data_IF_625049346997
#
_entry.id   IF_625049346997
#
_cell.length_a   1.000
_cell.length_b   1.000
_cell.length_c   1.000
_cell.angle_alpha   90.00
_cell.angle_beta   90.00
_cell.angle_gamma   90.00
#
_symmetry.space_group_name_H-M   'P 1'
#
loop_
_entity.id
_entity.type
_entity.pdbx_description
1 polymer ?
2 water ?
#
# COMPACT_ATOMS: atom_id res chain seq x y z
N UNK A 1 10.09 12.72 -8.84
CA UNK A 1 8.77 12.49 -9.42
C UNK A 1 8.61 11.21 -10.25
N UNK A 2 9.67 10.82 -10.96
CA UNK A 2 9.66 9.56 -11.70
C UNK A 2 10.21 8.44 -10.82
N UNK A 3 9.34 7.50 -10.45
CA UNK A 3 9.67 6.48 -9.47
C UNK A 3 10.94 5.67 -9.77
N UNK A 4 11.23 5.40 -11.04
CA UNK A 4 12.38 4.59 -11.40
C UNK A 4 13.67 5.23 -10.92
N UNK A 5 13.70 6.56 -10.91
CA UNK A 5 14.91 7.30 -10.54
C UNK A 5 14.92 7.70 -9.07
N UNK A 6 13.75 7.96 -8.47
CA UNK A 6 13.74 8.26 -7.03
C UNK A 6 13.78 7.01 -6.15
N UNK A 7 13.11 5.94 -6.56
CA UNK A 7 13.15 4.67 -5.82
C UNK A 7 14.24 3.75 -6.39
N UNK A 8 15.38 3.71 -5.72
CA UNK A 8 16.53 2.94 -6.21
C UNK A 8 16.51 1.52 -5.66
N UNK A 9 17.37 0.66 -6.19
CA UNK A 9 17.52 -0.68 -5.65
C UNK A 9 17.91 -0.62 -4.16
N UNK A 10 18.84 0.29 -3.86
CA UNK A 10 19.31 0.48 -2.49
C UNK A 10 18.16 0.85 -1.55
N UNK A 11 17.29 1.75 -2.01
CA UNK A 11 16.16 2.19 -1.20
C UNK A 11 15.21 1.03 -0.95
N UNK A 12 14.85 0.33 -2.02
CA UNK A 12 13.91 -0.77 -1.92
C UNK A 12 14.49 -1.93 -1.08
N UNK A 13 15.75 -2.30 -1.35
CA UNK A 13 16.42 -3.34 -0.58
C UNK A 13 16.59 -2.98 0.89
N UNK A 14 16.79 -1.70 1.18
CA UNK A 14 16.92 -1.22 2.55
C UNK A 14 15.73 -1.60 3.40
N UNK A 15 14.55 -1.56 2.79
CA UNK A 15 13.34 -1.98 3.48
C UNK A 15 13.25 -3.49 3.56
N UNK A 16 13.35 -4.16 2.42
CA UNK A 16 13.19 -5.62 2.38
C UNK A 16 14.26 -6.39 3.17
N UNK A 17 15.46 -5.80 3.31
CA UNK A 17 16.53 -6.44 4.07
C UNK A 17 16.11 -6.71 5.51
N UNK A 18 15.18 -5.89 6.01
CA UNK A 18 14.67 -6.07 7.36
C UNK A 18 13.62 -7.19 7.33
N UNK A 19 13.46 -7.87 8.46
CA UNK A 19 12.79 -9.18 8.51
C UNK A 19 12.81 -10.00 7.22
N UNK A 20 13.88 -10.75 7.03
CA UNK A 20 13.87 -11.94 6.21
C UNK A 20 13.69 -13.03 7.25
N UNK A 21 14.02 -14.28 6.94
CA UNK A 21 14.37 -14.72 5.61
C UNK A 21 13.38 -15.82 5.24
N UNK A 22 12.66 -16.29 6.24
CA UNK A 22 11.61 -17.28 6.04
C UNK A 22 10.26 -16.63 5.85
N UNK A 23 10.27 -15.30 5.72
CA UNK A 23 9.06 -14.54 5.46
C UNK A 23 8.48 -14.91 4.10
N UNK A 24 7.16 -15.04 4.03
CA UNK A 24 6.52 -15.40 2.77
C UNK A 24 6.76 -14.35 1.67
N UNK A 25 7.00 -13.10 2.05
CA UNK A 25 7.17 -12.05 1.06
C UNK A 25 8.60 -11.75 0.64
N UNK A 26 9.56 -12.39 1.32
CA UNK A 26 10.98 -12.17 1.08
C UNK A 26 11.40 -12.27 -0.40
N UNK A 27 10.88 -13.28 -1.09
CA UNK A 27 11.20 -13.52 -2.48
C UNK A 27 10.01 -13.28 -3.40
N UNK A 28 9.14 -12.36 -2.99
CA UNK A 28 7.92 -11.98 -3.71
C UNK A 28 7.98 -10.49 -4.08
N UNK A 29 8.12 -9.64 -3.08
CA UNK A 29 8.14 -8.19 -3.34
C UNK A 29 9.46 -7.74 -3.97
N UNK A 30 9.38 -7.17 -5.17
CA UNK A 30 10.57 -6.66 -5.87
C UNK A 30 10.36 -5.25 -6.36
N UNK A 31 11.46 -4.53 -6.52
CA UNK A 31 11.43 -3.21 -7.14
C UNK A 31 10.91 -3.31 -8.58
N UNK A 32 11.29 -4.37 -9.28
CA UNK A 32 10.83 -4.56 -10.64
C UNK A 32 9.30 -4.64 -10.73
N UNK A 33 8.69 -5.39 -9.82
CA UNK A 33 7.23 -5.47 -9.77
C UNK A 33 6.59 -4.12 -9.44
N UNK A 34 7.19 -3.39 -8.51
CA UNK A 34 6.67 -2.06 -8.15
C UNK A 34 6.71 -1.11 -9.34
N UNK A 35 7.81 -1.10 -10.06
CA UNK A 35 7.96 -0.19 -11.19
C UNK A 35 7.02 -0.55 -12.35
N UNK A 36 6.81 -1.83 -12.58
CA UNK A 36 5.83 -2.27 -13.56
C UNK A 36 4.44 -1.75 -13.18
N UNK A 37 4.14 -1.84 -11.88
CA UNK A 37 2.85 -1.40 -11.37
C UNK A 37 2.65 0.11 -11.53
N UNK A 38 3.71 0.87 -11.25
CA UNK A 38 3.70 2.34 -11.36
C UNK A 38 3.28 2.82 -12.76
N UNK A 39 3.67 2.06 -13.78
CA UNK A 39 3.29 2.39 -15.15
C UNK A 39 1.78 2.45 -15.38
N UNK A 40 1.03 1.72 -14.58
CA UNK A 40 -0.42 1.67 -14.70
C UNK A 40 -1.10 2.76 -13.89
N UNK A 41 -0.34 3.50 -13.08
CA UNK A 41 -0.90 4.53 -12.20
C UNK A 41 -0.18 5.86 -12.41
N UNK A 42 -0.46 6.50 -13.55
CA UNK A 42 0.31 7.69 -13.91
C UNK A 42 0.07 8.87 -12.98
N UNK A 43 -1.02 8.86 -12.23
CA UNK A 43 -1.31 9.92 -11.29
C UNK A 43 -0.46 9.84 -10.03
N UNK A 44 0.11 8.68 -9.75
CA UNK A 44 0.87 8.48 -8.53
C UNK A 44 2.14 9.31 -8.56
N UNK A 45 2.37 10.04 -7.47
CA UNK A 45 3.53 10.93 -7.31
C UNK A 45 3.49 12.10 -8.29
N UNK A 46 2.30 12.38 -8.84
CA UNK A 46 2.14 13.47 -9.81
C UNK A 46 0.93 14.34 -9.52
N UNK A 47 0.46 14.33 -8.28
CA UNK A 47 -0.64 15.20 -7.87
C UNK A 47 -0.32 16.69 -7.94
N UNK A 48 0.92 17.06 -7.66
CA UNK A 48 1.32 18.47 -7.64
C UNK A 48 2.78 18.74 -7.98
N UNK A 49 3.54 19.27 -7.01
CA UNK A 49 4.95 19.59 -7.23
C UNK A 49 5.82 18.34 -7.15
N UNK A 50 7.10 18.47 -7.51
CA UNK A 50 8.00 17.32 -7.43
C UNK A 50 8.24 16.97 -5.96
N UNK A 51 8.24 17.97 -5.10
CA UNK A 51 8.36 17.76 -3.66
C UNK A 51 7.16 16.97 -3.14
N UNK A 52 5.96 17.39 -3.55
CA UNK A 52 4.74 16.68 -3.19
C UNK A 52 4.80 15.24 -3.71
N UNK A 53 5.30 15.07 -4.93
CA UNK A 53 5.43 13.74 -5.49
C UNK A 53 6.36 12.87 -4.67
N UNK A 54 7.50 13.42 -4.26
CA UNK A 54 8.43 12.67 -3.42
C UNK A 54 7.85 12.35 -2.05
N UNK A 55 7.10 13.29 -1.46
CA UNK A 55 6.42 13.01 -0.19
C UNK A 55 5.43 11.86 -0.36
N UNK A 56 4.76 11.81 -1.50
CA UNK A 56 3.79 10.77 -1.74
C UNK A 56 4.45 9.40 -1.84
N UNK A 57 5.58 9.32 -2.55
CA UNK A 57 6.35 8.09 -2.59
C UNK A 57 6.79 7.64 -1.19
N UNK A 58 7.30 8.57 -0.39
CA UNK A 58 7.70 8.25 0.97
C UNK A 58 6.51 7.76 1.80
N UNK A 59 5.37 8.44 1.65
CA UNK A 59 4.16 8.05 2.37
C UNK A 59 3.69 6.65 1.99
N UNK A 60 3.67 6.36 0.70
CA UNK A 60 3.29 5.05 0.21
C UNK A 60 4.19 3.97 0.82
N UNK A 61 5.50 4.16 0.73
CA UNK A 61 6.40 3.17 1.32
C UNK A 61 6.33 3.06 2.86
N UNK A 62 6.00 4.16 3.53
CA UNK A 62 5.83 4.14 4.98
C UNK A 62 4.71 3.20 5.39
N UNK A 63 3.54 3.39 4.77
CA UNK A 63 2.40 2.53 5.06
C UNK A 63 2.65 1.08 4.64
N UNK A 64 3.23 0.88 3.45
CA UNK A 64 3.58 -0.46 3.00
C UNK A 64 4.53 -1.16 3.97
N UNK A 65 5.55 -0.43 4.44
CA UNK A 65 6.50 -0.98 5.40
C UNK A 65 5.79 -1.46 6.65
N UNK A 66 4.93 -0.62 7.21
CA UNK A 66 4.19 -1.02 8.39
C UNK A 66 3.26 -2.22 8.12
N UNK A 67 2.48 -2.14 7.06
CA UNK A 67 1.40 -3.10 6.84
C UNK A 67 1.90 -4.49 6.45
N UNK A 68 3.07 -4.55 5.83
CA UNK A 68 3.64 -5.83 5.44
C UNK A 68 4.76 -6.29 6.36
N UNK A 69 5.15 -5.46 7.33
CA UNK A 69 6.31 -5.78 8.16
C UNK A 69 7.62 -5.80 7.38
N UNK A 70 7.92 -4.69 6.71
CA UNK A 70 9.11 -4.59 5.87
C UNK A 70 9.13 -5.69 4.81
N UNK A 71 7.99 -5.91 4.18
CA UNK A 71 7.84 -6.87 3.08
C UNK A 71 7.93 -8.33 3.52
N UNK A 72 7.72 -8.57 4.81
CA UNK A 72 7.71 -9.93 5.31
C UNK A 72 6.44 -10.66 4.87
N UNK A 73 5.31 -9.95 4.85
CA UNK A 73 4.01 -10.61 4.73
C UNK A 73 3.28 -10.28 3.44
N UNK A 74 2.67 -11.29 2.86
CA UNK A 74 1.82 -11.14 1.66
C UNK A 74 0.34 -11.09 2.04
N UNK A 75 -0.11 -12.03 2.87
CA UNK A 75 -1.53 -12.13 3.23
C UNK A 75 -1.74 -11.88 4.71
N UNK A 76 -2.93 -11.36 5.05
CA UNK A 76 -3.34 -11.21 6.43
C UNK A 76 -3.16 -12.53 7.17
N UNK A 77 -2.71 -12.46 8.42
CA UNK A 77 -2.34 -13.65 9.18
C UNK A 77 -3.55 -14.50 9.51
N UNK A 78 -4.71 -13.87 9.65
CA UNK A 78 -5.95 -14.59 9.91
C UNK A 78 -6.73 -14.58 8.60
N UNK A 79 -7.12 -15.77 8.15
CA UNK A 79 -7.63 -15.94 6.80
C UNK A 79 -9.06 -16.47 6.70
N UNK A 80 -9.78 -16.51 7.82
CA UNK A 80 -11.11 -17.12 7.80
C UNK A 80 -12.19 -16.16 7.32
N UNK A 81 -12.03 -14.87 7.57
CA UNK A 81 -13.08 -13.90 7.22
C UNK A 81 -13.21 -13.67 5.71
N UNK A 82 -14.45 -13.75 5.22
CA UNK A 82 -14.73 -13.51 3.82
C UNK A 82 -14.57 -12.05 3.41
N UNK A 83 -14.68 -11.13 4.38
CA UNK A 83 -14.68 -9.68 4.09
C UNK A 83 -15.68 -9.35 2.99
N UNK A 84 -16.92 -9.79 3.18
CA UNK A 84 -17.96 -9.58 2.18
C UNK A 84 -19.01 -8.58 2.66
N UNK A 85 -19.12 -7.47 1.95
CA UNK A 85 -20.23 -6.53 2.14
C UNK A 85 -21.22 -6.80 1.02
N UNK A 86 -22.26 -7.57 1.33
CA UNK A 86 -23.20 -8.04 0.30
C UNK A 86 -24.21 -7.01 -0.21
N UNK A 87 -24.17 -5.79 0.29
CA UNK A 87 -25.11 -4.78 -0.22
C UNK A 87 -24.81 -4.14 -1.64
N UNK A 88 -24.48 -4.92 -2.69
CA UNK A 88 -23.64 -4.40 -3.82
C UNK A 88 -23.78 -4.60 -5.38
N UNK A 89 -22.77 -4.10 -6.14
CA UNK A 89 -22.42 -4.53 -7.53
C UNK A 89 -21.05 -5.14 -7.70
N UNK A 90 -20.43 -5.45 -6.59
CA UNK A 90 -19.28 -6.30 -6.62
C UNK A 90 -19.70 -7.48 -5.75
N UNK A 91 -20.64 -8.31 -6.27
CA UNK A 91 -21.14 -9.42 -5.46
C UNK A 91 -20.02 -10.38 -5.07
N UNK A 92 -20.11 -10.92 -3.87
CA UNK A 92 -19.08 -11.81 -3.34
C UNK A 92 -19.20 -13.19 -3.94
N UNK A 93 -18.07 -13.71 -4.40
CA UNK A 93 -18.01 -15.05 -4.97
C UNK A 93 -18.10 -16.06 -3.86
N UNK A 94 -18.91 -17.10 -4.07
CA UNK A 94 -19.01 -18.19 -3.12
C UNK A 94 -17.64 -18.80 -2.79
N UNK A 95 -17.34 -18.91 -1.51
CA UNK A 95 -16.11 -19.55 -1.09
C UNK A 95 -14.85 -18.70 -1.13
N UNK A 96 -14.87 -17.61 -1.90
CA UNK A 96 -13.70 -16.71 -1.93
C UNK A 96 -13.70 -15.77 -0.73
N UNK A 97 -12.52 -15.26 -0.42
CA UNK A 97 -12.35 -14.37 0.73
C UNK A 97 -11.50 -13.17 0.35
N UNK A 98 -11.93 -12.01 0.80
CA UNK A 98 -11.28 -10.74 0.45
C UNK A 98 -10.54 -10.14 1.64
N UNK A 99 -9.84 -10.99 2.39
CA UNK A 99 -8.97 -10.52 3.46
C UNK A 99 -7.74 -9.82 2.86
N UNK A 100 -6.91 -9.22 3.70
CA UNK A 100 -5.83 -8.37 3.21
C UNK A 100 -4.77 -9.11 2.40
N UNK A 101 -4.43 -8.58 1.23
CA UNK A 101 -3.32 -9.13 0.45
C UNK A 101 -2.49 -8.03 -0.18
N UNK A 102 -1.18 -8.28 -0.34
CA UNK A 102 -0.31 -7.33 -1.00
C UNK A 102 0.17 -6.16 -0.17
N UNK A 103 0.91 -5.23 -0.79
CA UNK A 103 1.59 -4.15 -0.07
C UNK A 103 0.71 -3.31 0.83
N UNK A 104 -0.54 -3.04 0.42
CA UNK A 104 -1.42 -2.26 1.28
C UNK A 104 -2.59 -3.08 1.78
N UNK A 105 -2.45 -4.40 1.74
CA UNK A 105 -3.44 -5.30 2.33
C UNK A 105 -4.85 -4.97 1.87
N UNK A 106 -5.03 -4.87 0.56
CA UNK A 106 -6.34 -4.61 -0.01
C UNK A 106 -7.34 -5.65 0.51
N UNK A 107 -8.51 -5.15 0.88
CA UNK A 107 -9.53 -5.93 1.59
C UNK A 107 -10.92 -5.55 1.09
N UNK A 108 -11.84 -6.51 1.22
CA UNK A 108 -13.28 -6.35 0.92
C UNK A 108 -13.63 -6.50 -0.56
N UNK A 109 -14.80 -7.11 -0.82
CA UNK A 109 -15.28 -7.25 -2.19
C UNK A 109 -15.37 -5.93 -2.92
N UNK A 110 -15.74 -4.87 -2.20
CA UNK A 110 -15.97 -3.59 -2.86
C UNK A 110 -14.68 -2.88 -3.22
N UNK A 111 -13.55 -3.47 -2.82
CA UNK A 111 -12.25 -3.00 -3.29
C UNK A 111 -11.64 -3.96 -4.32
N UNK A 112 -11.68 -5.26 -4.04
CA UNK A 112 -11.17 -6.24 -5.00
C UNK A 112 -11.86 -6.14 -6.36
N UNK A 113 -13.17 -5.89 -6.33
CA UNK A 113 -13.95 -5.78 -7.55
C UNK A 113 -13.45 -4.69 -8.50
N UNK A 114 -13.50 -3.43 -8.06
CA UNK A 114 -13.06 -2.38 -8.98
C UNK A 114 -11.55 -2.39 -9.24
N UNK A 115 -10.76 -2.84 -8.27
CA UNK A 115 -9.32 -2.99 -8.50
C UNK A 115 -9.08 -3.97 -9.66
N UNK A 116 -9.75 -5.11 -9.62
CA UNK A 116 -9.65 -6.08 -10.70
C UNK A 116 -10.09 -5.53 -12.04
N UNK A 117 -11.13 -4.71 -12.05
CA UNK A 117 -11.63 -4.16 -13.31
C UNK A 117 -10.58 -3.25 -13.93
N UNK A 118 -9.94 -2.42 -13.11
CA UNK A 118 -8.89 -1.54 -13.58
C UNK A 118 -7.65 -2.33 -14.01
N UNK A 119 -7.24 -3.29 -13.19
CA UNK A 119 -5.97 -3.98 -13.40
C UNK A 119 -6.01 -5.03 -14.51
N UNK A 120 -7.18 -5.64 -14.69
CA UNK A 120 -7.36 -6.66 -15.72
C UNK A 120 -7.33 -8.10 -15.22
N UNK A 121 -7.88 -8.34 -14.03
CA UNK A 121 -8.09 -9.70 -13.55
C UNK A 121 -9.43 -9.72 -12.83
N UNK A 122 -9.94 -10.92 -12.56
CA UNK A 122 -11.21 -11.04 -11.86
C UNK A 122 -10.96 -10.99 -10.35
N UNK A 123 -11.20 -9.82 -9.77
CA UNK A 123 -10.87 -9.59 -8.37
C UNK A 123 -11.83 -10.32 -7.44
N UNK A 124 -13.02 -10.63 -7.94
CA UNK A 124 -14.03 -11.30 -7.12
C UNK A 124 -13.89 -12.82 -7.16
N UNK A 125 -13.64 -13.35 -8.35
CA UNK A 125 -13.47 -14.80 -8.51
C UNK A 125 -12.09 -15.26 -8.10
N UNK A 126 -11.09 -14.42 -8.34
CA UNK A 126 -9.70 -14.83 -8.15
C UNK A 126 -8.90 -13.86 -7.27
N UNK A 127 -9.41 -13.53 -6.07
CA UNK A 127 -8.63 -12.60 -5.24
C UNK A 127 -7.25 -13.11 -4.83
N UNK A 128 -7.06 -14.43 -4.76
CA UNK A 128 -5.74 -14.97 -4.48
C UNK A 128 -4.65 -14.56 -5.48
N UNK A 129 -5.06 -14.09 -6.65
CA UNK A 129 -4.05 -13.65 -7.62
C UNK A 129 -3.20 -12.50 -7.07
N UNK A 130 -3.76 -11.74 -6.14
CA UNK A 130 -3.01 -10.66 -5.51
C UNK A 130 -1.84 -11.22 -4.67
N UNK A 131 -2.03 -12.42 -4.13
CA UNK A 131 -0.97 -13.10 -3.37
C UNK A 131 -0.03 -13.91 -4.26
N UNK A 132 -0.47 -14.16 -5.49
CA UNK A 132 0.29 -15.00 -6.43
C UNK A 132 1.24 -14.26 -7.36
N UNK A 133 0.97 -12.98 -7.58
CA UNK A 133 1.68 -12.22 -8.61
C UNK A 133 2.05 -10.86 -8.02
N UNK A 134 3.33 -10.63 -7.81
CA UNK A 134 3.76 -9.37 -7.19
C UNK A 134 3.43 -8.13 -8.03
N UNK A 135 3.36 -8.27 -9.35
CA UNK A 135 2.98 -7.13 -10.18
C UNK A 135 1.51 -6.76 -9.89
N UNK A 136 0.63 -7.75 -9.93
CA UNK A 136 -0.76 -7.53 -9.54
C UNK A 136 -0.83 -6.99 -8.10
N UNK A 137 -0.01 -7.52 -7.21
CA UNK A 137 -0.03 -7.07 -5.82
C UNK A 137 0.28 -5.58 -5.72
N UNK A 138 1.38 -5.15 -6.34
CA UNK A 138 1.72 -3.73 -6.30
C UNK A 138 0.68 -2.88 -7.01
N UNK A 139 0.08 -3.40 -8.09
CA UNK A 139 -0.98 -2.67 -8.75
C UNK A 139 -2.19 -2.46 -7.83
N UNK A 140 -2.54 -3.48 -7.02
CA UNK A 140 -3.70 -3.30 -6.13
C UNK A 140 -3.41 -2.25 -5.07
N UNK A 141 -2.15 -2.19 -4.64
CA UNK A 141 -1.73 -1.24 -3.62
C UNK A 141 -1.81 0.17 -4.18
N UNK A 142 -1.27 0.35 -5.38
CA UNK A 142 -1.37 1.65 -6.03
C UNK A 142 -2.80 2.00 -6.40
N UNK A 143 -3.57 1.02 -6.84
CA UNK A 143 -5.00 1.25 -7.08
C UNK A 143 -5.66 1.76 -5.80
N UNK A 144 -5.44 1.05 -4.69
CA UNK A 144 -6.09 1.44 -3.44
C UNK A 144 -5.67 2.85 -3.04
N UNK A 145 -4.37 3.10 -3.16
CA UNK A 145 -3.80 4.39 -2.82
C UNK A 145 -4.42 5.52 -3.66
N UNK A 146 -4.44 5.36 -4.97
CA UNK A 146 -4.95 6.40 -5.84
C UNK A 146 -6.44 6.62 -5.66
N UNK A 147 -7.17 5.57 -5.34
CA UNK A 147 -8.61 5.68 -5.20
C UNK A 147 -9.10 6.12 -3.82
N UNK A 148 -8.24 6.05 -2.81
CA UNK A 148 -8.67 6.30 -1.43
C UNK A 148 -7.77 7.25 -0.63
N UNK A 149 -6.51 7.34 -0.99
CA UNK A 149 -5.53 8.02 -0.13
C UNK A 149 -4.92 9.25 -0.78
N UNK A 150 -4.72 9.18 -2.10
CA UNK A 150 -4.06 10.23 -2.87
C UNK A 150 -4.63 11.63 -2.62
N UNK A 151 -5.95 11.74 -2.59
CA UNK A 151 -6.62 13.03 -2.40
C UNK A 151 -6.32 13.65 -1.04
N UNK A 152 -5.85 12.85 -0.10
CA UNK A 152 -5.55 13.35 1.24
C UNK A 152 -4.08 13.72 1.43
N UNK A 153 -3.21 13.27 0.52
CA UNK A 153 -1.78 13.64 0.56
C UNK A 153 -1.50 15.12 0.82
N UNK A 154 -2.18 16.03 0.10
CA UNK A 154 -1.90 17.45 0.34
C UNK A 154 -2.21 17.92 1.77
N UNK A 155 -3.03 17.16 2.48
CA UNK A 155 -3.36 17.50 3.87
C UNK A 155 -2.30 17.02 4.84
N UNK A 156 -1.37 16.20 4.37
CA UNK A 156 -0.26 15.74 5.21
C UNK A 156 -0.32 14.26 5.51
N UNK A 157 0.82 13.69 5.90
CA UNK A 157 0.92 12.26 6.16
C UNK A 157 -0.12 11.75 7.14
N UNK A 158 -0.41 12.54 8.18
CA UNK A 158 -1.37 12.12 9.17
C UNK A 158 -2.76 11.89 8.62
N UNK A 159 -3.15 12.68 7.62
CA UNK A 159 -4.44 12.48 6.97
C UNK A 159 -4.45 11.15 6.22
N UNK A 160 -3.27 10.69 5.80
CA UNK A 160 -3.20 9.40 5.10
C UNK A 160 -3.30 8.24 6.07
N UNK A 161 -2.81 8.41 7.30
CA UNK A 161 -3.02 7.39 8.32
C UNK A 161 -4.52 7.25 8.58
N UNK A 162 -5.22 8.38 8.68
CA UNK A 162 -6.65 8.33 8.92
C UNK A 162 -7.38 7.75 7.71
N UNK A 163 -6.88 7.96 6.50
CA UNK A 163 -7.51 7.42 5.30
C UNK A 163 -7.40 5.90 5.21
N UNK A 164 -6.34 5.35 5.79
CA UNK A 164 -6.05 3.92 5.64
C UNK A 164 -6.74 3.04 6.71
N UNK A 165 -6.80 3.52 7.95
CA UNK A 165 -7.60 2.88 8.99
C UNK A 165 -8.52 3.92 9.61
N UNK A 166 -8.99 3.70 10.82
CA UNK A 166 -9.70 4.75 11.54
C UNK A 166 -9.38 4.50 12.99
N UNK A 167 -8.60 3.44 13.15
CA UNK A 167 -8.41 2.75 14.41
C UNK A 167 -7.02 3.04 14.96
N UNK A 168 -6.30 3.92 14.28
CA UNK A 168 -4.93 4.23 14.66
C UNK A 168 -4.74 5.72 14.85
N UNK A 169 -5.84 6.44 14.97
CA UNK A 169 -5.80 7.88 15.22
C UNK A 169 -6.46 8.18 16.55
N UNK A 170 -6.35 9.44 17.00
CA UNK A 170 -7.10 9.93 18.15
C UNK A 170 -6.81 9.17 19.44
N UNK A 171 -5.56 8.77 19.63
CA UNK A 171 -5.15 8.06 20.82
C UNK A 171 -5.39 6.56 20.80
N UNK A 172 -5.98 6.03 19.73
CA UNK A 172 -6.37 4.62 19.72
C UNK A 172 -5.24 3.58 19.61
N UNK A 173 -4.33 3.78 18.67
CA UNK A 173 -3.17 2.87 18.57
C UNK A 173 -1.89 3.64 18.34
N UNK A 174 -1.42 4.38 19.37
CA UNK A 174 -0.28 5.30 19.25
C UNK A 174 0.95 4.62 18.70
N UNK A 175 1.24 3.40 19.17
CA UNK A 175 2.44 2.69 18.72
C UNK A 175 2.46 2.50 17.21
N UNK A 176 1.33 2.04 16.65
CA UNK A 176 1.26 1.80 15.22
C UNK A 176 1.28 3.11 14.44
N UNK A 177 0.52 4.08 14.93
CA UNK A 177 0.50 5.43 14.33
C UNK A 177 1.90 6.01 14.27
N UNK A 178 2.61 5.99 15.40
CA UNK A 178 3.96 6.51 15.44
C UNK A 178 4.96 5.66 14.65
N UNK A 179 4.70 4.37 14.50
CA UNK A 179 5.55 3.53 13.68
C UNK A 179 5.50 4.02 12.23
N UNK A 180 4.29 4.23 11.73
CA UNK A 180 4.10 4.75 10.38
C UNK A 180 4.81 6.09 10.18
N UNK A 181 4.64 7.01 11.14
CA UNK A 181 5.29 8.32 11.07
C UNK A 181 6.81 8.17 11.02
N UNK A 182 7.34 7.26 11.84
CA UNK A 182 8.77 6.97 11.85
C UNK A 182 9.31 6.57 10.49
N UNK A 183 8.63 5.65 9.82
CA UNK A 183 9.04 5.23 8.48
C UNK A 183 8.97 6.40 7.51
N UNK A 184 7.89 7.18 7.59
CA UNK A 184 7.71 8.30 6.68
C UNK A 184 8.83 9.33 6.84
N UNK A 185 9.17 9.66 8.08
CA UNK A 185 10.24 10.61 8.32
C UNK A 185 11.57 10.08 7.79
N UNK A 186 11.85 8.81 7.99
CA UNK A 186 13.10 8.26 7.46
C UNK A 186 13.12 8.30 5.93
N UNK A 187 12.04 7.87 5.30
CA UNK A 187 12.01 7.83 3.84
C UNK A 187 12.11 9.23 3.24
N UNK A 188 11.53 10.21 3.93
CA UNK A 188 11.69 11.60 3.52
C UNK A 188 13.16 12.02 3.60
N UNK A 189 13.85 11.62 4.68
CA UNK A 189 15.29 11.90 4.80
C UNK A 189 16.06 11.28 3.65
N UNK A 190 15.75 10.02 3.35
CA UNK A 190 16.47 9.29 2.31
C UNK A 190 16.20 9.82 0.91
N UNK A 191 14.98 10.28 0.67
CA UNK A 191 14.61 10.82 -0.63
C UNK A 191 14.88 12.32 -0.69
N UNK A 192 15.46 12.84 0.38
CA UNK A 192 15.85 14.24 0.50
C UNK A 192 14.71 15.21 0.22
N UNK A 193 13.64 15.07 0.99
CA UNK A 193 12.52 16.00 0.93
C UNK A 193 12.06 16.27 2.36
N UNK A 194 11.62 17.49 2.64
CA UNK A 194 11.05 17.79 3.95
C UNK A 194 9.73 17.03 4.09
N UNK A 195 9.39 16.61 5.31
CA UNK A 195 8.20 15.78 5.52
C UNK A 195 6.87 16.54 5.50
N UNK A 196 6.88 17.85 5.75
CA UNK A 196 5.64 18.60 5.74
C UNK A 196 4.91 18.55 7.06
N UNK A 197 3.75 19.21 7.13
CA UNK A 197 3.01 19.32 8.40
C UNK A 197 2.03 18.16 8.59
N UNK A 198 1.39 18.13 9.76
CA UNK A 198 0.33 17.16 10.05
C UNK A 198 0.75 15.72 9.79
N UNK A 199 1.71 15.23 10.56
CA UNK A 199 2.26 13.88 10.39
C UNK A 199 1.52 12.85 11.24
N UNK A 200 1.17 13.19 12.47
CA UNK A 200 0.48 12.27 13.36
C UNK A 200 -1.02 12.37 13.15
N UNK A 201 -1.79 11.50 13.79
CA UNK A 201 -3.23 11.68 13.84
C UNK A 201 -3.78 11.15 15.18
#
# INVERSE_FOLDING_TARGET
XXXXXVVSDAFFNGIKNQAGSGCEGKNFYTRSAFLSAVNAYPGFAHGGTEVEGKREIAAFFAHVTHQTGHFCYISEINKSNAYCDASNRWPCAAGQKYYGRGPLQISWNYNYGPAGRDIGFNGLADPNRVAQDAVIAFKTALWFWMNNVHRLMPQGFGATIRAINGLECNGNNPAQMNARVGYYKQYCQQLRVDPGPNLTC
#
